data_IF_471027579754
#
_entry.id   IF_471027579754
#
_cell.length_a   1.000
_cell.length_b   1.000
_cell.length_c   1.000
_cell.angle_alpha   90.00
_cell.angle_beta   90.00
_cell.angle_gamma   90.00
#
_symmetry.space_group_name_H-M   'P 1'
#
loop_
_entity.id
_entity.type
_entity.pdbx_description
1 polymer ?
#
# COMPACT_ATOMS: atom_id res chain seq x y z
N UNK A 1 -1.30 15.70 1.99
CA UNK A 1 -0.36 15.24 0.81
C UNK A 1 -0.97 13.54 0.96
N UNK A 2 -0.76 13.25 -0.79
CA UNK A 2 -1.93 11.75 -1.08
C UNK A 2 -0.81 10.52 -0.56
N UNK A 3 0.14 10.76 0.03
CA UNK A 3 1.35 9.84 1.00
C UNK A 3 0.44 9.73 2.34
N UNK A 4 0.55 10.81 3.18
CA UNK A 4 -0.35 10.89 4.39
C UNK A 4 -1.66 9.84 4.28
N UNK A 5 -2.25 10.08 3.54
CA UNK A 5 -3.96 9.62 3.14
C UNK A 5 -3.38 7.88 3.11
N UNK A 6 -2.24 7.52 1.92
CA UNK A 6 -2.32 5.96 2.08
C UNK A 6 -2.15 5.26 3.50
N UNK A 7 -1.36 6.03 4.40
CA UNK A 7 -0.94 5.50 5.79
C UNK A 7 -2.37 5.38 6.46
N UNK A 8 -3.24 5.90 6.08
CA UNK A 8 -4.42 5.89 6.79
C UNK A 8 -5.52 4.80 6.21
N UNK A 9 -5.13 4.06 5.40
CA UNK A 9 -5.90 3.21 4.48
C UNK A 9 -6.00 1.79 4.86
N UNK A 10 -7.28 1.59 5.16
CA UNK A 10 -7.16 -0.13 5.74
C UNK A 10 -6.14 -0.90 4.73
N UNK A 11 -5.33 -1.60 5.70
CA UNK A 11 -4.57 -2.72 4.44
C UNK A 11 -5.22 -3.21 3.89
N UNK A 12 -6.40 -4.01 4.04
CA UNK A 12 -6.85 -4.77 2.87
C UNK A 12 -7.70 -3.76 1.53
N UNK A 13 -7.97 -2.45 1.87
CA UNK A 13 -7.61 -1.35 0.86
C UNK A 13 -6.52 -1.26 -0.19
N UNK A 14 -5.32 -1.14 0.48
CA UNK A 14 -4.16 -1.21 -0.02
C UNK A 14 -3.62 -2.39 -0.82
N UNK A 15 -3.92 -3.59 -0.15
CA UNK A 15 -3.58 -5.05 -0.99
C UNK A 15 -4.61 -4.85 -2.40
N UNK A 16 -5.85 -4.18 -2.10
CA UNK A 16 -7.12 -4.59 -2.96
C UNK A 16 -6.70 -3.47 -4.10
N UNK A 17 -5.48 -2.29 -4.39
CA UNK A 17 -5.38 -1.20 -5.17
C UNK A 17 -3.91 -1.76 -5.68
N UNK A 18 -3.22 -2.54 -4.99
CA UNK A 18 -1.91 -3.46 -5.42
C UNK A 18 -2.31 -4.16 -6.48
N UNK A 19 -3.38 -5.37 -5.86
CA UNK A 19 -3.84 -6.31 -7.16
C UNK A 19 -4.39 -6.23 -8.13
N UNK A 20 -4.88 -4.50 -8.13
CA UNK A 20 -5.45 -4.09 -9.95
C UNK A 20 -4.72 -3.72 -10.37
N UNK A 21 -4.91 -4.89 -11.25
CA UNK A 21 -3.93 -4.63 -12.72
C UNK A 21 -4.13 -3.17 -13.24
N UNK A 22 -5.68 -2.53 -13.08
CA UNK A 22 -5.84 -1.25 -13.92
C UNK A 22 -4.84 0.15 -13.27
N UNK A 23 -4.85 -0.40 -11.80
CA UNK A 23 -3.94 0.85 -11.23
C UNK A 23 -2.61 0.61 -11.48
N UNK A 24 -2.12 -0.73 -12.16
CA UNK A 24 -1.03 -0.90 -12.13
C UNK A 24 0.25 0.57 -13.29
N UNK A 25 1.01 1.19 -12.32
CA UNK A 25 1.85 2.07 -13.30
C UNK A 25 1.23 3.51 -12.61
N UNK A 26 0.32 3.35 -11.81
CA UNK A 26 -0.62 4.67 -11.66
C UNK A 26 0.28 5.36 -10.53
N UNK A 27 0.47 6.41 -10.23
CA UNK A 27 1.13 6.90 -8.93
C UNK A 27 0.73 6.26 -7.91
N UNK A 28 -0.90 6.29 -7.19
CA UNK A 28 -1.00 5.48 -6.74
C UNK A 28 -1.29 4.55 -6.56
N UNK A 29 -0.98 3.29 -7.11
CA UNK A 29 -0.44 2.03 -7.09
C UNK A 29 1.48 1.47 -6.41
N UNK A 30 2.11 2.98 -7.42
CA UNK A 30 3.62 2.93 -6.16
C UNK A 30 3.01 3.21 -4.91
N UNK A 31 2.37 4.11 -4.51
CA UNK A 31 2.06 4.10 -3.28
C UNK A 31 1.64 3.01 -2.49
N UNK A 32 0.47 2.74 -2.96
CA UNK A 32 0.21 1.23 -1.98
C UNK A 32 1.18 0.15 -2.44
N UNK A 33 1.60 0.31 -3.24
CA UNK A 33 2.97 -0.91 -3.02
C UNK A 33 4.44 -1.13 -2.17
N UNK A 34 3.97 0.41 -2.21
CA UNK A 34 5.27 0.77 -0.90
C UNK A 34 4.95 0.88 0.54
N UNK A 35 3.57 1.43 1.08
CA UNK A 35 2.93 1.35 2.21
C UNK A 35 2.59 0.04 2.52
N UNK A 36 2.60 -1.15 1.45
CA UNK A 36 1.77 -2.67 1.17
C UNK A 36 3.22 -3.53 2.26
N UNK A 37 4.61 -2.75 1.40
CA UNK A 37 5.76 -3.74 1.33
C UNK A 37 6.27 -3.15 3.26
N UNK A 38 5.86 -1.66 3.63
CA UNK A 38 6.11 -1.25 4.56
C UNK A 38 5.43 -1.94 5.76
N UNK A 39 4.70 -2.28 5.73
CA UNK A 39 3.15 -2.83 6.73
C UNK A 39 4.06 -4.01 6.86
N UNK A 40 4.13 -5.01 5.89
CA UNK A 40 4.74 -6.28 5.92
C UNK A 40 5.76 -6.28 6.44
N UNK A 41 6.93 -5.66 6.12
CA UNK A 41 7.84 -5.48 7.43
C UNK A 41 7.95 -5.31 8.45
N UNK A 42 6.99 -4.50 9.08
CA UNK A 42 6.65 -4.16 9.97
C UNK A 42 5.94 -5.11 11.10
N UNK A 43 5.44 -5.74 10.24
CA UNK A 43 4.30 -7.23 11.12
C UNK A 43 5.27 -8.24 10.76
N UNK A 44 6.65 -8.63 9.57
CA UNK A 44 7.70 -9.44 10.37
C UNK A 44 9.27 -8.99 11.09
N UNK A 45 8.93 -8.06 11.80
CA UNK A 45 9.56 -7.37 12.75
C UNK A 45 9.51 -7.32 13.92
N UNK A 46 7.67 -7.48 14.00
CA UNK A 46 7.20 -7.62 14.98
C UNK A 46 6.89 -8.89 16.03
N UNK A 47 7.34 -9.78 14.98
CA UNK A 47 6.98 -11.26 15.15
C UNK A 47 8.36 -11.91 15.34
#
# INVERSE_FOLDING_TARGET
>A
MLEEWIRNVPLTLVERIVADRKAQGTPIWSLASIELMRRTQETCKAA
#
